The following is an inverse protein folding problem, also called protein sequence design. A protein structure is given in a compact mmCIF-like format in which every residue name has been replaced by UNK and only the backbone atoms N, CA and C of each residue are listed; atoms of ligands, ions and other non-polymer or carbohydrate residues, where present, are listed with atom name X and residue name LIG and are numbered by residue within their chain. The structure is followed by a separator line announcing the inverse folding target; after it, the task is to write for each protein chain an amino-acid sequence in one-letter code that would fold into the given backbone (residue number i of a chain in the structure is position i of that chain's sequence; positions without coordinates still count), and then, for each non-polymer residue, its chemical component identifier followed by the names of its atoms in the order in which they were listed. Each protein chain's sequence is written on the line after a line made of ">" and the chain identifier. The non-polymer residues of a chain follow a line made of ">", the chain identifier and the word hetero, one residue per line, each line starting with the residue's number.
data_IF_658745145770
#
_entry.id   IF_658745145770
#
_cell.length_a   1.000
_cell.length_b   1.000
_cell.length_c   1.000
_cell.angle_alpha   90.00
_cell.angle_beta   90.00
_cell.angle_gamma   90.00
#
_symmetry.space_group_name_H-M   'P 1'
#
loop_
_entity.id
_entity.type
_entity.pdbx_description
1 polymer ?
#
# COMPACT_ATOMS: atom_id res chain seq x y z
N UNK A 1 -3.18 20.99 -24.68
CA UNK A 1 -2.44 20.58 -23.33
C UNK A 1 -1.98 19.20 -23.39
N UNK A 2 -1.07 18.82 -23.11
CA UNK A 2 -0.75 17.48 -22.82
C UNK A 2 -0.13 17.45 -21.23
N UNK A 3 -1.11 16.32 -20.79
CA UNK A 3 -1.22 16.58 -19.07
C UNK A 3 0.08 15.94 -18.49
N UNK A 4 1.24 16.73 -18.24
CA UNK A 4 2.65 16.15 -17.67
C UNK A 4 2.24 15.25 -16.35
N UNK A 5 1.29 14.43 -16.13
CA UNK A 5 1.84 12.99 -15.37
C UNK A 5 2.58 12.20 -15.71
N UNK A 6 3.94 12.10 -14.78
CA UNK A 6 4.65 10.92 -15.51
C UNK A 6 4.23 9.81 -14.86
N UNK A 7 4.42 9.11 -15.88
CA UNK A 7 3.52 7.24 -16.01
C UNK A 7 5.08 6.64 -15.05
N UNK A 8 4.58 6.30 -13.99
CA UNK A 8 5.42 5.25 -13.26
C UNK A 8 6.16 4.18 -14.23
N UNK A 9 5.49 3.54 -14.74
CA UNK A 9 5.45 2.24 -15.69
C UNK A 9 5.22 2.64 -16.89
N UNK A 10 6.15 2.91 -18.05
CA UNK A 10 6.33 2.88 -19.46
C UNK A 10 6.38 1.48 -19.60
N UNK A 11 6.16 0.84 -20.66
CA UNK A 11 6.22 -0.70 -21.71
C UNK A 11 7.63 -0.63 -20.77
N UNK A 12 8.89 -0.09 -21.66
CA UNK A 12 10.30 -0.06 -21.41
C UNK A 12 10.55 -0.14 -20.16
N UNK A 13 10.12 0.30 -18.95
CA UNK A 13 10.51 -0.14 -17.74
C UNK A 13 9.74 -1.34 -16.87
N UNK A 14 8.60 -1.92 -17.33
CA UNK A 14 8.19 -3.11 -16.91
C UNK A 14 8.64 -4.41 -17.64
N UNK A 15 8.79 -4.24 -19.00
CA UNK A 15 10.01 -5.50 -19.46
C UNK A 15 11.10 -5.25 -19.60
N UNK A 16 12.33 -4.43 -18.75
CA UNK A 16 13.40 -4.04 -18.50
C UNK A 16 14.40 -5.26 -17.88
N UNK A 17 13.64 -6.05 -17.13
CA UNK A 17 14.29 -7.23 -16.57
C UNK A 17 13.26 -8.51 -17.20
N UNK A 18 13.23 -8.60 -18.35
CA UNK A 18 12.70 -9.64 -19.04
C UNK A 18 13.29 -9.89 -20.32
N UNK A 19 13.35 -10.81 -20.82
CA UNK A 19 13.96 -11.25 -21.94
C UNK A 19 13.37 -10.42 -23.65
N UNK A 20 12.37 -9.74 -23.41
CA UNK A 20 11.89 -9.15 -24.43
C UNK A 20 12.28 -7.53 -24.40
N UNK A 21 12.80 -6.97 -25.63
CA UNK A 21 13.05 -6.19 -25.98
C UNK A 21 12.27 -5.02 -26.64
N UNK A 22 10.74 -4.61 -25.94
CA UNK A 22 10.32 -4.06 -26.68
C UNK A 22 10.27 -2.53 -27.09
N UNK A 23 10.43 -1.89 -28.50
CA UNK A 23 10.53 -0.40 -28.74
C UNK A 23 9.46 0.43 -29.13
N UNK A 24 8.66 -0.50 -29.69
CA UNK A 24 6.87 -0.11 -30.12
C UNK A 24 6.08 -0.72 -29.00
N UNK A 25 5.22 0.45 -28.97
CA UNK A 25 3.59 -0.01 -28.09
C UNK A 25 2.63 -1.18 -28.60
N UNK A 26 2.66 -1.41 -29.85
CA UNK A 26 1.81 -2.45 -30.77
C UNK A 26 2.72 -3.90 -30.79
N UNK A 27 4.05 -3.99 -30.83
CA UNK A 27 4.50 -5.35 -30.00
C UNK A 27 4.75 -5.53 -29.14
N UNK A 28 4.52 -4.97 -28.03
CA UNK A 28 3.45 -5.48 -26.29
C UNK A 28 2.01 -6.25 -27.29
N UNK A 29 1.45 -5.95 -27.50
CA UNK A 29 -0.18 -6.20 -28.31
C UNK A 29 0.24 -7.68 -28.91
N UNK A 30 1.12 -7.87 -29.84
CA UNK A 30 1.94 -9.00 -30.37
C UNK A 30 2.28 -10.32 -29.53
N UNK A 31 3.01 -9.72 -28.13
CA UNK A 31 3.83 -10.31 -27.26
C UNK A 31 2.55 -11.17 -26.69
N UNK A 32 2.03 -10.16 -26.05
CA UNK A 32 0.39 -10.63 -24.97
C UNK A 32 -0.13 -11.82 -26.07
N UNK A 33 -0.93 -11.12 -27.46
CA UNK A 33 -1.24 -12.38 -28.38
C UNK A 33 -0.43 -13.96 -28.29
N UNK A 34 0.83 -13.60 -28.73
CA UNK A 34 1.56 -14.78 -28.64
C UNK A 34 1.66 -16.01 -27.50
N UNK A 35 1.69 -15.14 -26.50
CA UNK A 35 1.76 -16.11 -24.69
C UNK A 35 0.59 -16.24 -24.84
N UNK A 36 -0.87 -15.78 -24.98
CA UNK A 36 -1.97 -16.38 -24.93
C UNK A 36 -2.40 -17.32 -25.53
N UNK A 37 -1.73 -17.42 -26.71
CA UNK A 37 -2.14 -18.91 -27.80
C UNK A 37 -0.85 -19.43 -27.65
N UNK A 38 0.04 -19.92 -26.68
CA UNK A 38 0.89 -20.21 -26.59
C UNK A 38 0.33 -20.95 -25.01
N UNK A 39 -0.38 -20.73 -24.41
CA UNK A 39 -0.94 -20.90 -22.85
C UNK A 39 -2.26 -21.58 -23.44
N UNK A 40 -3.35 -20.99 -24.32
CA UNK A 40 -4.17 -22.05 -24.83
C UNK A 40 -3.60 -23.25 -25.53
N UNK A 41 -2.67 -23.15 -26.20
CA UNK A 41 -2.13 -24.75 -26.53
C UNK A 41 -1.35 -25.38 -25.63
N UNK A 42 -0.69 -24.91 -24.33
CA UNK A 42 -0.16 -25.66 -23.46
C UNK A 42 -1.16 -26.25 -22.11
N UNK A 43 -2.30 -25.99 -22.41
CA UNK A 43 -3.53 -26.70 -21.81
C UNK A 43 -3.41 -27.26 -19.94
N UNK A 44 -3.20 -25.62 -19.95
CA UNK A 44 -2.96 -25.77 -18.08
C UNK A 44 -4.28 -25.71 -17.51
N UNK A 45 -4.50 -26.80 -16.84
CA UNK A 45 -6.15 -27.27 -16.12
C UNK A 45 -6.42 -25.77 -15.53
N UNK A 46 -5.43 -25.06 -15.29
CA UNK A 46 -5.97 -23.47 -14.32
C UNK A 46 -6.90 -22.74 -15.34
N UNK A 47 -7.36 -23.14 -16.78
CA UNK A 47 -7.35 -22.17 -17.50
C UNK A 47 -8.58 -22.67 -18.39
N UNK A 48 -9.36 -24.00 -18.13
CA UNK A 48 -10.26 -24.94 -18.39
C UNK A 48 -11.55 -24.33 -17.27
N UNK A 49 -11.16 -24.20 -16.31
CA UNK A 49 -12.31 -24.22 -15.03
C UNK A 49 -12.54 -22.55 -15.53
N UNK A 50 -11.91 -21.49 -16.09
CA UNK A 50 -12.38 -20.09 -15.85
C UNK A 50 -13.02 -19.91 -17.26
N UNK A 51 -13.73 -20.59 -16.98
CA UNK A 51 -15.11 -19.75 -18.54
C UNK A 51 -15.65 -18.71 -18.41
N UNK A 52 -14.65 -17.86 -19.07
CA UNK A 52 -14.55 -16.42 -19.27
C UNK A 52 -15.34 -15.97 -19.88
N UNK A 53 -17.03 -15.55 -19.38
CA UNK A 53 -17.99 -15.11 -19.92
C UNK A 53 -19.48 -16.09 -19.19
N UNK A 54 -19.23 -16.82 -17.80
CA UNK A 54 -20.10 -16.96 -17.43
C UNK A 54 -20.53 -16.24 -16.29
N UNK A 55 -21.74 -15.11 -16.14
CA UNK A 55 -22.15 -14.68 -14.77
C UNK A 55 -22.07 -15.69 -13.93
N UNK A 56 -21.07 -15.69 -13.14
CA UNK A 56 -20.79 -16.10 -11.66
C UNK A 56 -21.41 -15.60 -10.86
N UNK A 57 -22.38 -16.51 -10.60
CA UNK A 57 -23.80 -16.09 -9.71
C UNK A 57 -23.33 -15.90 -7.81
N UNK A 58 -23.09 -15.08 -7.44
CA UNK A 58 -22.43 -14.20 -6.51
C UNK A 58 -23.17 -14.99 -5.62
N UNK A 59 -22.87 -16.07 -4.31
CA UNK A 59 -23.90 -16.50 -4.08
C UNK A 59 -23.99 -15.42 -2.83
N UNK A 60 -24.86 -14.33 -2.14
CA UNK A 60 -24.62 -14.01 -1.41
C UNK A 60 -24.33 -14.66 -0.56
N UNK A 61 -23.61 -15.20 0.19
CA UNK A 61 -23.19 -16.30 1.31
C UNK A 61 -24.09 -15.58 2.73
N UNK A 62 -25.03 -16.03 3.40
CA UNK A 62 -25.72 -16.09 4.61
C UNK A 62 -25.08 -14.88 5.01
N UNK A 63 -25.36 -13.46 4.71
CA UNK A 63 -24.91 -12.45 5.74
C UNK A 63 -24.83 -12.93 7.04
N UNK A 64 -23.60 -12.96 7.60
CA UNK A 64 -23.20 -13.41 8.95
C UNK A 64 -24.10 -12.63 9.53
N UNK A 65 -24.98 -13.30 10.22
CA UNK A 65 -26.22 -12.56 11.00
C UNK A 65 -25.81 -11.16 11.57
N UNK A 66 -26.86 -10.03 11.69
CA UNK A 66 -27.09 -8.97 11.62
C UNK A 66 -26.19 -8.77 12.81
N UNK A 67 -25.26 -8.32 12.19
CA UNK A 67 -24.42 -7.23 13.80
C UNK A 67 -25.03 -6.12 13.60
N UNK A 68 -25.46 -6.44 14.58
CA UNK A 68 -26.35 -5.41 15.47
C UNK A 68 -25.18 -4.11 15.50
N UNK A 69 -26.13 -2.97 14.85
CA UNK A 69 -25.11 -1.77 14.78
C UNK A 69 -24.68 -1.38 16.20
N UNK A 70 -23.82 -1.19 16.52
CA UNK A 70 -23.07 -0.70 17.48
C UNK A 70 -24.29 0.32 18.30
N UNK A 71 -24.85 0.13 19.46
CA UNK A 71 -25.92 1.21 19.90
C UNK A 71 -25.17 2.67 20.21
N UNK A 72 -25.46 3.68 20.19
CA UNK A 72 -25.41 5.07 20.58
C UNK A 72 -24.81 4.84 21.95
N UNK A 73 -25.07 4.38 22.69
CA UNK A 73 -24.66 4.43 24.23
C UNK A 73 -22.86 3.89 23.88
N UNK A 74 -22.59 2.96 23.17
CA UNK A 74 -21.47 2.09 22.82
C UNK A 74 -20.31 2.91 22.12
N UNK A 75 -21.36 3.84 21.31
CA UNK A 75 -20.33 4.85 20.23
C UNK A 75 -20.15 6.35 21.60
N UNK A 76 -20.87 6.28 22.14
CA UNK A 76 -20.53 7.77 22.80
C UNK A 76 -19.21 7.37 23.83
N UNK A 77 -19.28 6.15 24.32
CA UNK A 77 -18.32 5.81 25.31
C UNK A 77 -17.02 5.03 24.66
N UNK A 78 -16.83 4.90 23.34
CA UNK A 78 -16.10 4.71 22.68
C UNK A 78 -15.32 6.50 22.45
N UNK A 79 -16.13 7.18 21.71
CA UNK A 79 -15.32 8.67 21.65
C UNK A 79 -15.01 9.41 22.90
N UNK A 80 -15.51 8.69 23.70
CA UNK A 80 -15.39 9.44 25.09
C UNK A 80 -13.95 9.11 25.60
N UNK A 81 -13.59 7.80 25.41
CA UNK A 81 -12.13 6.93 25.43
C UNK A 81 -11.17 7.13 24.45
N UNK A 82 -11.27 7.47 23.34
CA UNK A 82 -10.29 7.97 22.46
C UNK A 82 -9.72 9.97 22.57
N UNK A 83 -10.72 10.33 23.10
CA UNK A 83 -10.42 11.73 23.68
C UNK A 83 -9.63 11.51 24.52
N UNK A 84 -9.88 11.14 25.60
CA UNK A 84 -8.97 10.66 26.37
C UNK A 84 -7.54 9.95 26.15
N UNK A 85 -7.68 9.35 25.36
CA UNK A 85 -6.34 8.65 24.55
C UNK A 85 -5.62 9.77 24.11
N UNK A 86 -6.24 10.93 23.11
CA UNK A 86 -5.45 11.54 22.07
C UNK A 86 -4.84 12.85 23.54
N UNK A 87 -5.70 13.32 24.60
CA UNK A 87 -5.13 14.11 25.52
C UNK A 87 -4.03 13.56 26.24
N UNK A 88 -3.53 12.23 26.59
CA UNK A 88 -2.97 11.67 27.27
C UNK A 88 -1.16 11.71 26.03
N UNK A 89 -1.63 11.41 24.67
CA UNK A 89 -0.88 11.57 23.85
C UNK A 89 -0.20 13.24 23.64
N UNK A 90 -1.30 13.97 23.75
CA UNK A 90 -0.60 15.43 23.94
C UNK A 90 0.13 16.10 24.75
N UNK A 91 -0.57 15.60 25.89
CA UNK A 91 0.66 16.06 26.94
C UNK A 91 2.23 15.24 26.89
N UNK A 92 1.84 13.92 26.41
CA UNK A 92 3.21 13.46 26.26
C UNK A 92 3.99 14.04 25.11
N UNK A 93 3.50 14.14 24.02
CA UNK A 93 4.43 15.19 23.13
C UNK A 93 4.60 16.47 23.84
N UNK A 94 3.77 17.23 24.26
CA UNK A 94 4.05 18.64 25.47
C UNK A 94 5.30 18.54 25.88
N UNK A 95 5.39 17.50 26.82
CA UNK A 95 6.20 17.28 27.79
C UNK A 95 7.50 16.55 26.85
N UNK A 96 7.26 15.86 26.19
CA UNK A 96 8.97 15.92 25.12
C UNK A 96 9.40 16.76 24.32
N UNK A 97 8.76 17.64 23.84
CA UNK A 97 8.75 18.97 23.37
C UNK A 97 9.67 19.99 24.33
N UNK A 98 9.01 20.01 25.82
CA UNK A 98 9.86 20.97 26.95
C UNK A 98 11.31 20.27 27.00
N UNK A 99 11.06 18.92 27.23
CA UNK A 99 12.50 17.80 27.55
C UNK A 99 13.73 18.40 26.93
N UNK A 100 12.83 18.29 25.08
CA UNK A 100 14.04 19.01 24.27
C UNK A 100 14.05 20.22 24.09
N UNK A 101 13.44 20.77 24.64
CA UNK A 101 14.12 22.18 24.55
C UNK A 101 14.72 23.02 25.32
N UNK A 102 14.83 22.26 26.79
CA UNK A 102 15.34 22.43 27.89
C UNK A 102 16.68 22.14 27.63
N UNK A 103 17.10 20.27 26.88
CA UNK A 103 18.27 19.90 26.57
C UNK A 103 18.61 20.36 25.70
N UNK A 104 17.96 21.48 24.27
CA UNK A 104 18.74 22.13 22.96
C UNK A 104 19.56 23.26 23.85
N UNK A 105 18.87 23.69 25.26
CA UNK A 105 19.79 24.99 25.70
C UNK A 105 20.66 24.30 26.47
N UNK A 106 20.77 23.60 27.25
CA UNK A 106 22.07 22.65 27.51
C UNK A 106 23.07 22.99 25.79
N UNK A 107 24.34 23.72 26.14
CA UNK A 107 25.56 23.26 25.60
C UNK A 107 26.31 22.06 25.50
N UNK A 108 25.54 20.80 26.91
CA UNK A 108 26.26 19.70 26.94
C UNK A 108 25.58 18.81 26.93
N UNK A 109 26.43 17.96 25.42
CA UNK A 109 25.81 16.37 25.05
C UNK A 109 26.35 16.02 23.61
N UNK A 110 26.60 17.26 22.79
CA UNK A 110 27.32 16.64 21.37
C UNK A 110 28.39 15.65 21.99
N UNK A 111 28.51 14.20 21.44
CA UNK A 111 29.40 13.16 21.63
C UNK A 111 30.68 14.13 20.67
N UNK A 112 31.44 14.94 20.71
CA UNK A 112 32.24 14.52 19.85
C UNK A 112 32.70 13.72 19.41
N UNK A 113 33.00 13.69 18.23
CA UNK A 113 33.90 11.92 17.75
C UNK A 113 34.82 11.88 18.04
N UNK A 114 35.27 10.83 19.04
CA UNK A 114 36.48 10.56 19.30
C UNK A 114 37.44 10.99 18.43
N UNK A 115 38.51 11.78 18.57
CA UNK A 115 40.22 12.32 17.78
C UNK A 115 40.34 11.13 16.97
N UNK A 116 40.66 10.99 15.78
CA UNK A 116 41.47 10.01 15.25
C UNK A 116 43.08 9.60 15.95
N UNK A 117 43.17 8.58 16.09
CA UNK A 117 44.28 8.36 16.68
C UNK A 117 45.75 8.39 15.62
N UNK A 118 46.59 8.75 16.22
CA UNK A 118 47.90 9.31 15.48
C UNK A 118 48.73 7.85 15.57
#
# INVERSE_FOLDING_TARGET
>A
MAYGLPRKHTVKSVLHRSCYNVQEPWELALLTKALYNNIACIGVPLFEDIIYGTPFKINPGKKTEDVLLPTAETIEIEKAYELKHLNEIELQKNAAEQIQSLLKDKKIGLRRPLPPKK
#
